data_IF_656189177768
#
_entry.id   IF_656189177768
#
_cell.length_a   1.000
_cell.length_b   1.000
_cell.length_c   1.000
_cell.angle_alpha   90.00
_cell.angle_beta   90.00
_cell.angle_gamma   90.00
#
_symmetry.space_group_name_H-M   'P 1'
#
loop_
_entity.id
_entity.type
_entity.pdbx_description
1 polymer ?
#
# COMPACT_ATOMS: atom_id res chain seq x y z
N UNK A 1 -30.25 -49.02 18.78
CA UNK A 1 -29.93 -49.27 17.57
C UNK A 1 -29.64 -47.46 16.97
N UNK A 2 -28.43 -47.36 17.45
CA UNK A 2 -27.31 -47.62 16.30
C UNK A 2 -27.70 -47.14 15.02
N UNK A 3 -26.49 -46.06 15.00
CA UNK A 3 -26.26 -45.12 13.89
C UNK A 3 -27.20 -44.15 13.12
N UNK A 4 -26.30 -43.02 12.71
CA UNK A 4 -25.26 -42.53 12.51
C UNK A 4 -25.02 -40.59 12.25
N UNK A 5 -24.22 -40.32 13.05
CA UNK A 5 -23.10 -39.36 12.43
C UNK A 5 -22.75 -38.76 10.87
N UNK A 6 -22.60 -37.73 10.29
CA UNK A 6 -21.93 -37.25 9.35
C UNK A 6 -23.32 -36.84 8.14
N UNK A 7 -23.55 -35.70 7.66
CA UNK A 7 -22.68 -35.18 6.86
C UNK A 7 -23.04 -33.51 6.54
N UNK A 8 -21.45 -32.65 7.29
CA UNK A 8 -21.19 -31.47 7.50
C UNK A 8 -20.02 -31.29 6.43
N UNK A 9 -20.72 -31.31 4.78
CA UNK A 9 -19.42 -30.41 4.01
C UNK A 9 -20.42 -30.87 2.84
N UNK A 10 -21.37 -29.37 2.65
CA UNK A 10 -22.28 -28.95 1.48
C UNK A 10 -21.73 -27.93 0.91
N UNK A 11 -20.64 -28.21 -0.18
CA UNK A 11 -20.74 -27.12 -0.79
C UNK A 11 -20.36 -27.14 -1.85
N UNK A 12 -21.03 -26.73 -3.28
CA UNK A 12 -21.16 -27.10 -4.68
C UNK A 12 -19.55 -26.38 -5.30
N UNK A 13 -18.45 -27.40 -5.55
CA UNK A 13 -17.46 -27.00 -6.15
C UNK A 13 -17.75 -26.23 -7.24
N UNK A 14 -17.77 -24.92 -7.88
CA UNK A 14 -18.16 -24.26 -9.16
C UNK A 14 -17.10 -24.39 -9.85
N UNK A 15 -17.29 -25.34 -10.79
CA UNK A 15 -16.17 -25.15 -11.79
C UNK A 15 -16.57 -23.84 -12.81
N UNK A 16 -15.75 -22.40 -12.82
CA UNK A 16 -15.15 -21.32 -13.35
C UNK A 16 -14.76 -22.07 -14.98
N UNK A 17 -15.52 -22.06 -15.76
CA UNK A 17 -14.98 -22.04 -17.10
C UNK A 17 -13.99 -20.86 -17.66
N UNK A 18 -12.85 -21.18 -17.76
CA UNK A 18 -11.89 -20.19 -18.40
C UNK A 18 -12.58 -18.94 -19.39
N UNK A 19 -12.43 -17.81 -19.05
CA UNK A 19 -12.51 -16.89 -20.46
C UNK A 19 -12.38 -16.71 -21.85
N UNK A 20 -13.70 -16.93 -22.83
CA UNK A 20 -13.60 -17.27 -23.85
C UNK A 20 -13.01 -16.24 -24.66
N UNK A 21 -12.57 -14.93 -24.36
CA UNK A 21 -11.62 -14.13 -24.62
C UNK A 21 -10.33 -14.56 -24.52
N UNK A 22 -9.17 -14.33 -25.15
CA UNK A 22 -7.85 -14.11 -24.93
C UNK A 22 -7.78 -13.27 -24.10
N UNK A 23 -6.86 -13.45 -22.94
CA UNK A 23 -5.86 -12.45 -22.19
C UNK A 23 -5.57 -11.48 -22.60
N UNK A 24 -6.14 -10.08 -21.86
CA UNK A 24 -5.24 -8.97 -22.87
C UNK A 24 -3.76 -9.41 -22.33
N UNK A 25 -2.92 -8.70 -23.08
CA UNK A 25 -1.60 -8.55 -22.78
C UNK A 25 -1.30 -8.42 -21.64
N UNK A 26 -0.23 -9.01 -20.61
CA UNK A 26 -0.50 -8.28 -19.56
C UNK A 26 0.13 -6.79 -19.04
N UNK A 27 -0.53 -5.78 -18.60
CA UNK A 27 -0.69 -4.54 -18.32
C UNK A 27 0.95 -4.66 -17.98
N UNK A 28 1.84 -3.27 -18.24
CA UNK A 28 3.02 -3.15 -18.00
C UNK A 28 3.26 -3.01 -16.97
N UNK A 29 3.80 -4.04 -16.24
CA UNK A 29 4.12 -4.18 -14.80
C UNK A 29 4.85 -2.76 -13.94
N UNK A 30 3.92 -2.06 -13.40
CA UNK A 30 3.99 -0.53 -12.98
C UNK A 30 5.12 -0.88 -11.73
N UNK A 31 6.71 -0.54 -11.70
CA UNK A 31 7.52 -1.02 -10.82
C UNK A 31 7.71 0.55 -10.15
N UNK A 32 6.87 0.66 -9.03
CA UNK A 32 7.35 1.45 -7.70
C UNK A 32 8.41 1.60 -7.17
N UNK A 33 9.21 2.26 -7.13
CA UNK A 33 10.87 2.43 -6.56
C UNK A 33 10.68 2.59 -5.28
N UNK A 34 11.47 1.72 -4.80
CA UNK A 34 11.57 1.69 -3.14
C UNK A 34 13.26 1.91 -2.59
N UNK A 35 13.02 2.42 -1.63
CA UNK A 35 14.42 2.82 -1.24
C UNK A 35 14.35 2.81 0.48
N UNK A 36 15.50 2.49 0.64
CA UNK A 36 15.82 1.64 2.47
C UNK A 36 15.84 3.06 3.42
N UNK A 37 15.60 2.80 4.38
CA UNK A 37 15.69 3.48 5.79
C UNK A 37 17.22 3.86 5.66
N UNK A 38 18.25 3.58 5.42
CA UNK A 38 19.49 4.11 5.05
C UNK A 38 19.64 5.37 4.59
N UNK A 39 19.21 4.98 3.05
CA UNK A 39 19.59 5.81 2.17
C UNK A 39 18.71 7.16 2.60
N UNK A 40 17.36 7.21 2.85
CA UNK A 40 16.50 8.37 2.98
C UNK A 40 17.44 9.23 4.33
N UNK A 41 17.71 8.35 5.68
CA UNK A 41 18.50 8.78 6.37
C UNK A 41 20.05 9.91 5.78
N UNK A 42 20.17 9.01 4.86
CA UNK A 42 21.13 10.11 4.45
C UNK A 42 20.63 11.21 3.25
N UNK A 43 19.91 10.97 2.76
CA UNK A 43 19.03 11.95 2.08
C UNK A 43 18.51 13.42 3.04
N UNK A 44 17.97 13.12 4.12
CA UNK A 44 17.46 13.81 4.97
C UNK A 44 18.38 14.70 5.18
N UNK A 45 19.93 14.22 5.15
CA UNK A 45 20.92 15.01 5.99
C UNK A 45 21.49 15.93 4.56
N UNK A 46 20.82 16.36 3.19
CA UNK A 46 21.73 16.46 2.27
C UNK A 46 20.27 18.13 1.50
N UNK A 47 20.85 18.56 0.29
CA UNK A 47 20.27 20.06 0.35
C UNK A 47 19.46 19.35 -0.74
N UNK A 48 18.79 18.11 -0.66
CA UNK A 48 17.57 17.03 -1.71
C UNK A 48 17.17 16.37 -0.53
N UNK A 49 16.49 16.52 0.35
CA UNK A 49 16.17 16.09 2.06
C UNK A 49 14.84 16.12 1.10
N UNK A 50 13.98 14.61 1.03
CA UNK A 50 12.65 14.22 0.20
C UNK A 50 11.15 14.77 1.66
N UNK A 51 10.63 14.94 0.72
CA UNK A 51 9.35 14.98 1.69
C UNK A 51 9.22 13.60 2.25
N UNK A 52 9.05 13.58 3.61
CA UNK A 52 8.51 12.34 3.95
C UNK A 52 6.76 12.08 4.38
N UNK A 53 6.02 11.51 3.76
CA UNK A 53 4.50 11.18 3.82
C UNK A 53 4.05 9.89 4.39
N UNK A 54 3.63 10.25 5.71
CA UNK A 54 3.31 9.41 6.82
C UNK A 54 1.83 9.20 6.21
N UNK A 55 1.18 7.67 5.52
CA UNK A 55 -0.24 7.39 5.10
C UNK A 55 -0.83 6.62 6.07
N UNK A 56 -0.05 6.51 7.47
CA UNK A 56 -0.55 5.59 8.49
C UNK A 56 -1.97 6.07 9.15
N UNK A 57 -2.94 5.54 9.93
CA UNK A 57 -3.87 5.75 10.92
C UNK A 57 -3.65 6.77 11.67
N UNK A 58 -4.14 7.82 12.10
CA UNK A 58 -4.54 8.80 12.98
C UNK A 58 -4.09 8.46 14.38
N UNK A 59 -4.36 7.21 14.69
CA UNK A 59 -4.19 6.18 16.00
C UNK A 59 -2.51 5.91 16.01
N UNK A 60 -2.29 5.36 14.80
CA UNK A 60 -0.58 5.19 14.85
C UNK A 60 0.51 6.23 14.97
N UNK A 61 0.06 7.38 14.37
CA UNK A 61 1.22 8.70 14.46
C UNK A 61 0.62 9.44 15.36
N UNK A 62 -0.32 9.69 16.24
CA UNK A 62 -0.34 10.19 17.71
C UNK A 62 0.75 9.04 18.67
N UNK A 63 0.83 8.05 18.06
CA UNK A 63 1.69 7.05 19.00
C UNK A 63 3.21 7.07 18.83
N UNK A 64 3.56 7.32 17.77
CA UNK A 64 5.21 8.19 17.31
C UNK A 64 4.79 8.08 15.70
N UNK A 65 5.52 9.48 15.67
CA UNK A 65 6.07 9.51 14.25
C UNK A 65 7.55 10.47 13.99
N UNK A 66 8.26 10.22 12.82
CA UNK A 66 9.11 11.08 12.70
C UNK A 66 8.61 12.57 12.36
N UNK A 67 9.24 13.77 13.17
CA UNK A 67 9.26 14.95 12.90
C UNK A 67 9.23 15.35 11.45
N UNK A 68 8.28 16.32 11.57
CA UNK A 68 8.66 16.74 9.91
C UNK A 68 8.19 16.24 9.05
N UNK A 69 7.44 14.93 9.05
CA UNK A 69 6.55 14.23 7.86
C UNK A 69 5.31 15.42 8.28
N UNK A 70 4.41 14.83 6.66
CA UNK A 70 3.45 15.07 6.37
C UNK A 70 2.54 14.12 6.68
N UNK A 71 1.32 14.10 7.62
CA UNK A 71 0.26 13.20 7.74
C UNK A 71 -0.67 13.61 6.63
N UNK A 72 -1.37 12.20 5.89
CA UNK A 72 -2.26 12.42 5.48
C UNK A 72 -2.08 10.60 5.41
N UNK A 73 -3.39 10.17 6.21
CA UNK A 73 -4.13 9.13 5.92
C UNK A 73 -4.20 7.70 4.60
N UNK A 74 -4.05 6.85 4.58
CA UNK A 74 -4.19 6.11 2.71
C UNK A 74 -5.45 6.45 2.35
N UNK A 75 -6.22 6.69 2.84
CA UNK A 75 -7.96 6.90 2.74
C UNK A 75 -8.02 8.14 2.22
N UNK A 76 -7.19 9.43 2.35
CA UNK A 76 -7.65 10.25 2.09
C UNK A 76 -6.87 11.41 1.34
N UNK A 77 -5.67 10.32 0.73
CA UNK A 77 -4.93 10.71 -0.23
C UNK A 77 -5.59 11.03 -1.24
N UNK A 78 -6.49 10.56 -1.75
CA UNK A 78 -7.61 11.03 -3.47
C UNK A 78 -7.67 12.12 -3.57
N UNK A 79 -8.28 12.85 -2.38
CA UNK A 79 -8.98 13.71 -2.29
C UNK A 79 -7.34 14.98 -1.84
N UNK A 80 -6.42 14.40 -1.84
CA UNK A 80 -5.28 15.51 -1.40
C UNK A 80 -4.26 15.61 -2.38
N UNK A 81 -4.69 15.13 -3.57
CA UNK A 81 -3.11 14.44 -4.13
C UNK A 81 -2.60 15.61 -5.26
N UNK A 82 -3.72 16.83 -5.12
CA UNK A 82 -3.19 18.07 -5.93
C UNK A 82 -2.97 18.95 -5.07
N UNK A 83 -2.97 18.66 -3.59
CA UNK A 83 -2.12 19.96 -2.32
C UNK A 83 -0.57 19.44 -2.55
N UNK A 84 -0.26 17.93 -2.83
CA UNK A 84 1.22 17.59 -2.60
C UNK A 84 1.96 18.05 -3.98
N UNK A 85 3.41 18.59 -3.40
CA UNK A 85 4.73 19.30 -4.21
C UNK A 85 5.01 18.24 -4.93
N UNK A 86 4.54 18.80 -6.99
CA UNK A 86 4.86 17.71 -8.15
C UNK A 86 6.59 17.96 -7.50
N UNK A 87 7.74 19.19 -7.33
CA UNK A 87 8.55 19.18 -7.69
C UNK A 87 9.75 19.01 -6.79
N UNK A 88 9.08 18.05 -5.43
CA UNK A 88 9.88 17.19 -4.53
C UNK A 88 9.90 15.74 -4.55
N UNK A 89 11.12 14.76 -4.41
CA UNK A 89 10.43 13.57 -4.41
C UNK A 89 9.77 13.48 -2.60
N UNK A 90 8.42 12.98 -3.38
CA UNK A 90 7.83 12.51 -1.83
C UNK A 90 8.38 10.91 -1.65
N UNK A 91 9.09 10.57 -0.08
CA UNK A 91 9.09 8.97 0.16
C UNK A 91 8.29 9.02 0.87
N UNK A 92 6.31 8.18 0.66
CA UNK A 92 5.79 7.66 0.98
C UNK A 92 6.09 5.97 2.53
N UNK A 93 5.53 6.64 3.55
CA UNK A 93 5.76 5.08 4.65
C UNK A 93 4.76 4.79 5.68
N UNK A 94 4.69 3.70 5.81
CA UNK A 94 3.90 2.84 6.66
C UNK A 94 4.42 2.22 7.10
N UNK A 95 3.50 1.49 8.43
CA UNK A 95 4.30 0.65 9.32
C UNK A 95 5.17 -0.67 8.56
N UNK A 96 4.59 -1.73 7.40
CA UNK A 96 4.87 -2.38 6.80
C UNK A 96 5.27 -2.35 5.23
N UNK A 97 5.41 -1.39 4.54
CA UNK A 97 5.23 -1.08 3.24
C UNK A 97 4.11 -1.31 2.29
N UNK A 98 3.08 -2.04 2.93
CA UNK A 98 1.68 -2.16 1.95
C UNK A 98 0.92 -1.27 1.52
N UNK A 99 0.92 -0.05 2.40
CA UNK A 99 -0.16 0.68 2.58
C UNK A 99 0.73 2.41 1.61
N UNK A 100 2.01 2.46 2.11
CA UNK A 100 3.11 2.74 1.39
C UNK A 100 2.99 2.69 -0.31
N UNK A 101 2.89 1.57 -0.66
CA UNK A 101 3.34 0.73 -2.20
C UNK A 101 1.95 1.08 -2.80
N UNK A 102 0.38 0.60 -2.11
CA UNK A 102 -0.32 1.18 -3.23
C UNK A 102 -0.90 2.57 -2.74
N UNK A 103 0.06 3.31 -2.36
CA UNK A 103 -0.09 4.66 -2.45
C UNK A 103 0.75 5.24 -3.53
N UNK A 104 2.34 4.82 -3.64
CA UNK A 104 3.25 4.95 -4.64
C UNK A 104 2.98 4.45 -5.73
N UNK A 105 2.24 3.59 -6.46
CA UNK A 105 1.65 3.03 -7.42
C UNK A 105 0.62 3.74 -7.89
#
# INVERSE_FOLDING_TARGET
MLQMLRNWFGGTQQKTTPPSHPLPPPEPELVVPEVTVATVQEQLQSDRSPLLLDVREPWEWRQVHIPTTLHIPMNDIPAQLTALPQERTIVVICAHGSRSYGVAG
#
